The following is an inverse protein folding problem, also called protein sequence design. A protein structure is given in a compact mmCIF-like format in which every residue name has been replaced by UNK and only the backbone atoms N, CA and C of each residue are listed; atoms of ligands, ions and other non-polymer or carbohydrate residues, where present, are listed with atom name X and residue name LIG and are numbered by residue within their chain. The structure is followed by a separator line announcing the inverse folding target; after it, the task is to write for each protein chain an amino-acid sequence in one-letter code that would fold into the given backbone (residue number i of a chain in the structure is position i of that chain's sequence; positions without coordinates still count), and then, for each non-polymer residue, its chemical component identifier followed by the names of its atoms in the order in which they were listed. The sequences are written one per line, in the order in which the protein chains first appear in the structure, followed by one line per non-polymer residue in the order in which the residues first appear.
data_IF_025077030975
#
_entry.id   IF_025077030975
#
_cell.length_a   1.000
_cell.length_b   1.000
_cell.length_c   1.000
_cell.angle_alpha   90.00
_cell.angle_beta   90.00
_cell.angle_gamma   90.00
#
_symmetry.space_group_name_H-M   'P 1'
#
loop_
_entity.id
_entity.type
_entity.pdbx_description
1 polymer ?
#
# COMPACT_ATOMS: atom_id res chain seq x y z
N UNK A 1 -9.44 1.85 -30.19
CA UNK A 1 -8.54 1.76 -28.71
C UNK A 1 -9.57 2.38 -27.36
N UNK A 2 -9.19 1.47 -26.58
CA UNK A 2 -10.85 1.16 -25.26
C UNK A 2 -9.58 2.06 -24.32
N UNK A 3 -10.21 2.60 -23.63
CA UNK A 3 -9.46 3.01 -22.17
C UNK A 3 -9.83 2.18 -21.50
N UNK A 4 -8.33 2.50 -20.51
CA UNK A 4 -8.10 1.34 -19.29
C UNK A 4 -9.39 1.58 -18.40
N UNK A 5 -10.30 0.45 -17.98
CA UNK A 5 -11.17 0.24 -16.77
C UNK A 5 -10.63 -0.30 -15.59
N UNK A 6 -10.68 -0.32 -14.63
CA UNK A 6 -10.66 -0.47 -13.21
C UNK A 6 -11.74 -1.57 -12.77
N UNK A 7 -11.09 -2.05 -11.42
CA UNK A 7 -11.91 -3.07 -11.49
C UNK A 7 -11.91 -3.85 -9.74
N UNK A 8 -12.57 -3.80 -8.70
CA UNK A 8 -12.16 -3.81 -7.52
C UNK A 8 -11.71 -4.74 -6.88
N UNK A 9 -10.57 -4.43 -6.04
CA UNK A 9 -9.55 -6.25 -5.78
C UNK A 9 -9.72 -6.95 -4.68
N UNK A 10 -8.74 -5.86 -4.05
CA UNK A 10 -8.59 -6.16 -2.57
C UNK A 10 -8.71 -4.61 -1.36
N UNK A 11 -8.60 -4.87 -0.37
CA UNK A 11 -9.01 -3.78 0.40
C UNK A 11 -8.26 -4.24 1.91
N UNK A 12 -6.90 -3.72 2.06
CA UNK A 12 -5.91 -4.00 2.79
C UNK A 12 -5.65 -3.25 3.49
N UNK A 13 -5.56 -3.48 5.29
CA UNK A 13 -5.18 -2.38 5.98
C UNK A 13 -4.45 -2.87 6.76
N UNK A 14 -2.82 -2.13 6.78
CA UNK A 14 -1.76 -2.09 7.18
C UNK A 14 -1.48 -1.90 8.74
N UNK A 15 -0.84 -2.45 9.91
CA UNK A 15 -0.35 -1.76 10.89
C UNK A 15 0.96 -1.75 10.48
N UNK A 16 1.23 -0.15 11.50
CA UNK A 16 2.84 0.21 10.78
C UNK A 16 3.02 0.72 11.99
N UNK A 17 4.87 0.54 11.98
CA UNK A 17 5.51 0.94 13.18
C UNK A 17 6.13 2.29 12.61
N UNK A 18 6.74 2.50 13.75
CA UNK A 18 7.04 4.35 14.38
C UNK A 18 8.25 4.30 12.89
N UNK A 19 8.22 5.24 12.25
CA UNK A 19 9.14 5.64 10.77
C UNK A 19 10.38 5.20 11.22
N UNK A 20 11.86 5.11 10.80
CA UNK A 20 13.08 4.81 10.87
C UNK A 20 13.30 6.20 9.74
N UNK A 21 13.70 7.11 10.28
CA UNK A 21 14.76 8.10 9.52
C UNK A 21 15.98 7.92 9.55
N UNK A 22 16.71 7.74 8.17
CA UNK A 22 18.10 7.97 7.73
C UNK A 22 18.72 8.52 7.33
N UNK A 23 18.15 9.62 7.37
CA UNK A 23 18.64 10.85 6.85
C UNK A 23 18.68 11.20 5.26
N UNK A 24 18.92 12.21 4.77
CA UNK A 24 18.69 12.62 3.43
C UNK A 24 17.67 12.67 2.70
N UNK A 25 16.58 13.32 3.76
CA UNK A 25 14.81 12.14 3.08
C UNK A 25 14.82 11.26 2.74
N UNK A 26 15.68 9.73 3.06
CA UNK A 26 15.74 8.22 3.25
C UNK A 26 15.19 7.92 4.78
N UNK A 27 13.89 7.28 4.37
CA UNK A 27 13.33 6.67 5.61
C UNK A 27 13.09 5.42 5.08
N UNK A 28 12.51 4.56 6.38
CA UNK A 28 11.54 3.20 6.02
C UNK A 28 10.64 3.13 7.16
N UNK A 29 9.14 2.63 6.76
CA UNK A 29 8.45 1.89 7.43
C UNK A 29 7.80 1.01 7.98
N UNK A 30 8.10 0.15 9.08
CA UNK A 30 8.18 -1.48 9.16
C UNK A 30 6.41 -1.72 9.37
N UNK A 31 6.37 -3.15 8.77
CA UNK A 31 4.48 -3.25 9.03
C UNK A 31 5.19 -4.57 10.15
N UNK A 32 3.64 -3.95 11.01
CA UNK A 32 3.66 -4.89 12.06
C UNK A 32 2.73 -6.07 11.87
N UNK A 33 1.57 -6.15 10.97
CA UNK A 33 0.92 -7.22 10.37
C UNK A 33 -0.60 -6.36 9.89
N UNK A 34 -1.39 -6.74 10.10
CA UNK A 34 -2.85 -5.76 9.24
C UNK A 34 -3.62 -7.14 8.83
N UNK A 35 -4.66 -7.03 7.85
CA UNK A 35 -5.57 -8.02 7.59
C UNK A 35 -6.17 -6.73 5.86
N UNK A 36 -6.46 -7.96 5.46
CA UNK A 36 -7.45 -7.81 3.93
C UNK A 36 -8.48 -8.71 3.48
N UNK A 37 -8.85 -8.26 2.56
CA UNK A 37 -10.15 -8.76 2.24
C UNK A 37 -10.30 -8.57 1.15
N UNK A 38 -11.07 -8.88 -0.02
CA UNK A 38 -11.35 -8.44 -1.20
C UNK A 38 -12.93 -9.75 -2.03
N UNK A 39 -12.10 -9.57 -3.32
CA UNK A 39 -13.22 -10.20 -4.44
C UNK A 39 -12.84 -11.85 -3.93
N UNK A 40 -13.95 -12.65 -4.48
CA UNK A 40 -14.77 -13.58 -4.35
C UNK A 40 -13.80 -14.48 -3.14
N UNK A 41 -14.44 -13.65 -2.15
CA UNK A 41 -14.11 -13.97 -0.53
C UNK A 41 -12.43 -14.59 -0.05
N UNK A 42 -11.34 -13.62 -1.19
CA UNK A 42 -10.11 -13.81 -0.83
C UNK A 42 -10.06 -12.69 0.85
N UNK A 43 -9.09 -13.04 1.66
CA UNK A 43 -9.44 -12.45 2.79
C UNK A 43 -8.03 -13.15 3.82
N UNK A 44 -6.99 -12.19 4.40
CA UNK A 44 -6.12 -12.84 5.69
C UNK A 44 -5.71 -11.88 6.09
N UNK A 45 -4.36 -12.09 6.53
CA UNK A 45 -3.30 -11.37 6.84
C UNK A 45 -2.25 -10.74 6.64
N UNK A 46 -1.78 -9.45 6.87
CA UNK A 46 -0.47 -8.32 6.16
C UNK A 46 0.60 -9.49 7.31
N UNK A 47 1.45 -9.80 6.93
CA UNK A 47 2.83 -10.98 7.38
C UNK A 47 3.53 -9.92 7.67
N UNK A 48 4.25 -9.89 9.23
CA UNK A 48 5.44 -8.87 9.82
C UNK A 48 6.95 -9.23 9.04
N UNK A 49 7.42 -8.01 8.99
CA UNK A 49 8.69 -8.06 7.99
C UNK A 49 8.70 -7.30 6.68
N UNK A 50 7.31 -7.25 6.24
CA UNK A 50 7.49 -5.74 5.25
C UNK A 50 8.06 -4.68 6.08
N UNK A 51 8.15 -3.85 4.60
CA UNK A 51 8.61 -2.51 4.68
C UNK A 51 8.15 -1.55 3.52
N UNK A 52 7.69 -0.39 3.95
CA UNK A 52 8.08 0.12 3.22
C UNK A 52 9.41 1.59 2.86
N UNK A 53 9.80 1.29 1.96
CA UNK A 53 11.18 2.26 1.68
C UNK A 53 10.61 3.38 0.69
N UNK A 54 10.74 4.63 1.53
CA UNK A 54 10.64 6.28 1.36
C UNK A 54 11.71 6.99 1.40
N UNK A 55 11.45 7.81 0.16
CA UNK A 55 12.13 8.88 -0.14
C UNK A 55 11.39 10.23 -0.39
N UNK A 56 11.85 11.06 0.81
CA UNK A 56 10.92 12.10 0.81
C UNK A 56 11.71 13.73 -0.25
N UNK A 57 11.06 13.68 -1.40
CA UNK A 57 11.97 14.19 -2.07
C UNK A 57 12.09 16.15 -1.51
N UNK A 58 12.71 17.04 -1.92
CA UNK A 58 13.11 18.09 -1.98
C UNK A 58 11.95 18.95 -2.53
N UNK A 59 11.24 18.59 -2.83
CA UNK A 59 9.36 18.94 -3.24
C UNK A 59 8.81 18.50 -2.03
N UNK A 60 8.29 17.48 -1.48
CA UNK A 60 8.00 17.56 -0.33
C UNK A 60 7.01 15.91 -0.57
N UNK A 61 7.45 15.62 -1.87
CA UNK A 61 6.47 14.42 -2.52
C UNK A 61 7.73 13.48 -1.66
N UNK A 62 6.33 12.38 -1.14
CA UNK A 62 7.39 11.05 -0.95
C UNK A 62 6.68 9.87 -1.77
N UNK A 63 7.96 9.20 -2.29
CA UNK A 63 8.12 8.35 -3.08
C UNK A 63 8.33 6.92 -2.15
N UNK A 64 7.36 6.07 -2.49
CA UNK A 64 6.69 4.64 -1.80
C UNK A 64 7.24 3.29 -2.63
N UNK A 65 8.14 2.51 -1.52
CA UNK A 65 8.48 1.62 -2.64
C UNK A 65 8.21 0.29 -1.44
N UNK A 66 6.65 -0.10 -0.95
CA UNK A 66 6.59 -0.99 -0.46
C UNK A 66 6.62 -2.32 -0.38
N UNK A 67 7.18 -3.50 0.06
CA UNK A 67 7.61 -4.81 -0.11
C UNK A 67 6.82 -5.38 1.37
N UNK A 68 5.90 -6.78 0.73
CA UNK A 68 5.60 -7.28 1.74
C UNK A 68 5.00 -8.44 1.31
N UNK A 69 4.40 -9.00 2.47
CA UNK A 69 3.54 -10.33 1.58
C UNK A 69 2.28 -10.57 3.06
N UNK A 70 1.37 -11.29 1.93
CA UNK A 70 0.24 -11.68 2.73
C UNK A 70 -0.07 -13.07 2.73
N UNK A 71 -0.77 -13.47 3.43
CA UNK A 71 -1.70 -14.90 4.36
C UNK A 71 -2.96 -15.01 3.55
N UNK A 72 -3.54 -15.83 3.12
CA UNK A 72 -4.71 -15.61 3.12
C UNK A 72 -4.82 -16.64 4.11
N UNK A 73 -6.88 -16.87 4.24
CA UNK A 73 -7.42 -17.59 5.06
C UNK A 73 -6.98 -19.24 4.89
N UNK A 74 -7.00 -19.78 4.34
CA UNK A 74 -6.40 -20.78 3.38
C UNK A 74 -4.86 -21.57 3.18
N UNK A 75 -4.15 -20.25 4.08
CA UNK A 75 -2.12 -20.42 4.35
C UNK A 75 -1.65 -20.05 2.45
N UNK A 76 -2.19 -19.91 2.25
CA UNK A 76 -1.51 -19.34 0.84
C UNK A 76 -0.84 -17.98 1.14
N UNK A 77 0.26 -17.62 0.36
CA UNK A 77 1.17 -16.81 0.88
C UNK A 77 1.35 -16.02 -1.25
N UNK A 78 1.07 -14.51 -0.46
CA UNK A 78 0.99 -13.74 -1.44
C UNK A 78 2.38 -12.83 -1.38
N UNK A 79 3.42 -12.27 -2.53
CA UNK A 79 3.82 -11.14 -2.35
C UNK A 79 3.51 -9.86 -3.00
N UNK A 80 3.60 -9.14 -2.37
CA UNK A 80 3.11 -7.69 -2.69
C UNK A 80 4.33 -6.30 -2.88
N UNK A 81 4.49 -6.18 -4.31
CA UNK A 81 5.25 -4.92 -4.43
C UNK A 81 4.31 -3.83 -4.86
N UNK A 82 4.34 -2.97 -3.96
CA UNK A 82 3.53 -1.43 -4.15
C UNK A 82 4.54 0.04 -4.08
N UNK A 83 4.04 0.26 -5.57
CA UNK A 83 5.70 1.75 -5.52
C UNK A 83 4.56 2.37 -6.37
N UNK A 84 4.81 4.00 -5.45
CA UNK A 84 4.02 5.35 -5.79
C UNK A 84 4.96 6.12 -5.26
N UNK A 85 3.57 7.07 -4.83
CA UNK A 85 3.97 8.49 -4.78
C UNK A 85 3.04 9.00 -3.65
N UNK A 86 3.09 10.20 -2.77
CA UNK A 86 2.21 10.33 -1.64
C UNK A 86 2.78 11.96 -1.34
N UNK A 87 1.55 13.02 -2.00
CA UNK A 87 1.70 14.15 -2.66
C UNK A 87 1.01 14.88 -1.95
N UNK A 88 1.51 16.14 -0.80
CA UNK A 88 0.01 17.07 -0.36
C UNK A 88 0.91 18.14 -0.15
N UNK A 89 0.07 19.09 0.07
CA UNK A 89 0.18 20.96 0.73
C UNK A 89 1.88 20.26 1.94
N UNK A 90 2.36 21.51 2.20
CA UNK A 90 3.25 21.53 3.43
C UNK A 90 2.28 21.76 4.87
N UNK A 91 0.96 22.05 4.51
CA UNK A 91 -0.06 22.24 5.64
C UNK A 91 -0.83 20.83 6.15
N UNK A 92 -1.18 20.06 5.20
CA UNK A 92 -1.70 18.46 5.02
C UNK A 92 -0.68 17.97 5.26
N UNK A 93 0.64 17.69 4.63
CA UNK A 93 2.03 17.21 5.38
C UNK A 93 2.38 17.27 6.89
N UNK A 94 1.94 18.35 7.61
CA UNK A 94 2.39 18.62 8.47
C UNK A 94 1.12 18.02 9.72
N UNK A 95 0.02 17.87 8.87
CA UNK A 95 -1.20 17.08 9.70
C UNK A 95 -1.38 15.72 9.75
N UNK A 96 -0.73 15.33 8.71
CA UNK A 96 -0.70 13.98 8.46
C UNK A 96 0.54 13.24 9.28
N UNK A 97 1.57 13.99 9.79
CA UNK A 97 2.80 14.22 10.23
C UNK A 97 2.43 13.95 11.52
N UNK A 98 1.31 14.57 12.05
CA UNK A 98 0.88 14.96 13.80
C UNK A 98 0.11 13.85 13.76
N UNK A 99 -0.58 13.20 13.20
CA UNK A 99 -1.72 12.23 13.23
C UNK A 99 -2.81 12.73 13.52
N UNK A 100 -2.81 13.94 12.87
CA UNK A 100 -4.88 14.51 12.67
C UNK A 100 -5.35 13.44 12.05
N UNK A 101 -6.65 13.68 12.24
CA UNK A 101 -7.38 13.29 10.42
C UNK A 101 -7.55 13.80 9.60
N UNK A 102 -7.08 13.82 8.45
CA UNK A 102 -7.01 14.33 6.94
C UNK A 102 -7.72 13.50 6.03
N UNK A 103 -8.76 14.29 5.74
CA UNK A 103 -9.34 13.57 4.36
C UNK A 103 -8.53 13.02 3.10
N UNK A 104 -8.74 12.19 2.77
CA UNK A 104 -7.88 10.98 1.65
C UNK A 104 -7.81 12.39 0.56
N UNK A 105 -8.83 12.85 0.39
CA UNK A 105 -9.53 13.99 -1.18
C UNK A 105 -8.22 15.18 -0.54
N UNK A 106 -7.82 15.21 0.20
CA UNK A 106 -6.66 16.55 0.93
C UNK A 106 -5.35 15.83 0.04
N UNK A 107 -5.33 15.22 -0.33
CA UNK A 107 -4.02 14.89 -0.55
C UNK A 107 -4.34 13.62 -1.89
N UNK A 108 -2.63 13.52 -2.51
CA UNK A 108 -2.54 12.64 -3.73
C UNK A 108 -1.63 11.41 -3.14
N UNK A 109 -2.03 10.00 -2.78
CA UNK A 109 -1.68 8.88 -2.69
C UNK A 109 -2.31 7.57 -3.26
N UNK A 110 -1.16 7.50 -4.70
CA UNK A 110 -1.73 6.57 -5.64
C UNK A 110 -0.04 5.68 -5.70
N UNK A 111 -0.51 3.94 -5.87
CA UNK A 111 0.78 3.27 -5.80
C UNK A 111 0.14 2.28 -7.45
N UNK A 112 0.88 1.70 -8.06
CA UNK A 112 1.08 0.53 -8.93
C UNK A 112 1.32 -0.83 -8.26
N UNK A 113 0.39 -1.88 -8.04
CA UNK A 113 0.80 -2.98 -7.68
C UNK A 113 0.93 -4.00 -8.52
N UNK A 114 2.01 -4.94 -8.18
CA UNK A 114 2.47 -6.08 -8.55
C UNK A 114 1.99 -7.50 -7.54
N UNK A 115 1.43 -8.32 -7.93
CA UNK A 115 1.15 -9.52 -6.92
C UNK A 115 2.46 -10.75 -7.52
N UNK A 116 2.85 -11.39 -6.45
CA UNK A 116 3.55 -12.76 -7.18
C UNK A 116 3.61 -14.13 -6.16
N UNK A 117 2.86 -15.14 -5.96
CA UNK A 117 1.87 -16.21 -5.46
C UNK A 117 2.88 -17.39 -6.46
N UNK A 118 3.21 -18.76 -5.65
CA UNK A 118 2.97 -19.80 -5.99
C UNK A 118 1.54 -20.64 -5.49
N UNK A 119 0.73 -19.93 -5.06
CA UNK A 119 -0.67 -20.76 -4.82
C UNK A 119 -1.35 -20.94 -6.64
N UNK A 120 -2.04 -22.13 -6.63
CA UNK A 120 -2.54 -22.47 -7.81
C UNK A 120 -3.97 -21.81 -7.77
N UNK A 121 -4.44 -21.91 -6.81
CA UNK A 121 -5.71 -21.49 -6.86
C UNK A 121 -5.55 -19.59 -6.90
N UNK A 122 -4.68 -18.58 -7.05
CA UNK A 122 -4.30 -17.35 -6.51
C UNK A 122 -3.62 -17.34 -8.01
N UNK A 123 -2.98 -18.34 -8.66
CA UNK A 123 -2.33 -18.33 -10.14
C UNK A 123 -2.66 -16.59 -10.73
N UNK A 124 -4.04 -16.51 -11.02
CA UNK A 124 -4.12 -15.15 -12.05
C UNK A 124 -3.77 -13.89 -11.38
N UNK A 125 -3.49 -13.77 -10.09
CA UNK A 125 -2.66 -12.84 -9.51
C UNK A 125 -1.45 -12.26 -10.11
N UNK A 126 -0.36 -13.15 -10.95
CA UNK A 126 0.82 -13.22 -11.13
C UNK A 126 0.70 -12.18 -12.46
N UNK A 127 -0.22 -12.54 -13.16
CA UNK A 127 -0.74 -12.24 -14.61
C UNK A 127 -1.27 -10.55 -15.30
N UNK A 128 -1.66 -10.01 -13.80
CA UNK A 128 -2.55 -8.89 -13.58
C UNK A 128 -2.15 -7.64 -13.11
N UNK A 129 -2.24 -6.50 -13.59
CA UNK A 129 -1.39 -5.16 -13.22
C UNK A 129 -2.49 -4.50 -12.31
N UNK A 130 -2.27 -4.09 -11.34
CA UNK A 130 -3.34 -3.13 -10.20
C UNK A 130 -2.87 -1.99 -10.15
N UNK A 131 -3.64 -0.85 -9.45
CA UNK A 131 -3.47 0.38 -8.87
C UNK A 131 -4.01 0.76 -7.71
N UNK A 132 -3.35 1.52 -6.77
CA UNK A 132 -4.04 1.62 -5.93
C UNK A 132 -4.36 3.21 -5.32
N UNK A 133 -5.34 3.66 -4.50
CA UNK A 133 -5.17 4.50 -3.68
C UNK A 133 -5.31 4.09 -1.97
N UNK A 134 -4.51 5.05 -1.90
CA UNK A 134 -3.90 5.43 0.26
C UNK A 134 -4.72 5.85 0.68
N UNK A 135 -4.41 5.62 1.84
CA UNK A 135 -4.80 6.67 3.31
C UNK A 135 -4.22 6.20 4.39
N UNK A 136 -3.61 7.32 5.09
CA UNK A 136 -2.85 7.39 6.40
C UNK A 136 -3.86 7.95 7.27
N UNK A 137 -3.82 6.67 8.71
CA UNK A 137 -4.22 7.45 9.88
C UNK A 137 -3.56 6.96 11.06
N UNK A 138 -2.84 8.05 11.30
CA UNK A 138 -1.75 7.55 12.54
C UNK A 138 -0.97 6.45 12.27
N UNK A 139 -1.00 5.14 12.39
CA UNK A 139 -0.13 3.86 12.87
C UNK A 139 -0.74 2.95 11.93
N UNK A 140 -2.06 3.27 10.93
CA UNK A 140 -2.83 2.73 10.26
C UNK A 140 -2.35 3.34 8.51
N UNK A 141 -2.59 2.38 7.88
CA UNK A 141 -2.94 2.51 6.19
C UNK A 141 -4.00 1.69 5.47
N UNK A 142 -4.49 1.96 4.80
CA UNK A 142 -5.58 1.52 4.30
C UNK A 142 -5.31 1.77 2.65
N UNK A 143 -5.29 0.35 1.79
CA UNK A 143 -4.95 0.41 0.29
C UNK A 143 -6.51 -0.14 0.17
N UNK A 144 -6.39 0.41 -1.03
CA UNK A 144 -7.86 0.21 -1.89
C UNK A 144 -7.47 -0.10 -3.32
N UNK A 145 -7.25 -1.38 -3.52
CA UNK A 145 -6.68 -1.87 -4.62
C UNK A 145 -7.32 -2.62 -5.73
N UNK A 146 -7.38 -1.91 -6.70
CA UNK A 146 -7.82 -2.18 -8.44
C UNK A 146 -7.38 -2.92 -9.19
N UNK A 147 -7.77 -3.89 -10.11
CA UNK A 147 -7.71 -4.30 -11.15
C UNK A 147 -7.37 -3.80 -12.37
N UNK A 148 -5.78 -3.43 -13.00
CA UNK A 148 -6.45 -2.74 -14.46
C UNK A 148 -6.63 -3.98 -15.62
N UNK A 149 -7.63 -3.19 -16.15
CA UNK A 149 -8.41 -4.14 -16.78
C UNK A 149 -7.95 -3.53 -18.33
#
# INVERSE_FOLDING_TARGET
MRPVGLRELLSIRVDVAPIVDLGGGRRYVPFDGGTFEGRDGLAGTILRGGVDWQQVRADGVIEIDAHYALASTEREAVEVRSRGLRAASPEVAARLSRGDAVDPDEYYFRTHVRFTTSAPRLDWLNSILAVSTGRRDRDVVTIDVHEVL
#
